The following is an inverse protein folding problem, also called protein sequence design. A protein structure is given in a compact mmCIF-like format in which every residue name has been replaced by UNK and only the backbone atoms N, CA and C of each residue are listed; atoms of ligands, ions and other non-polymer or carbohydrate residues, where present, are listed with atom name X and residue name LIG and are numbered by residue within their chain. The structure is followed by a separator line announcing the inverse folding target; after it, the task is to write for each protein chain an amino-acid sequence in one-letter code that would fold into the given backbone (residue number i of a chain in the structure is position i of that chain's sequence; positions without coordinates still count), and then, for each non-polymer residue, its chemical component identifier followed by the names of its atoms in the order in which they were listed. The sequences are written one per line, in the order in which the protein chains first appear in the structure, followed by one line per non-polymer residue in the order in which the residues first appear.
data_IF_571476135879
#
_entry.id   IF_571476135879
#
_cell.length_a   1.000
_cell.length_b   1.000
_cell.length_c   1.000
_cell.angle_alpha   90.00
_cell.angle_beta   90.00
_cell.angle_gamma   90.00
#
_symmetry.space_group_name_H-M   'P 1'
#
loop_
_entity.id
_entity.type
_entity.pdbx_description
1 polymer ?
#
# COMPACT_ATOMS: atom_id res chain seq x y z
N UNK A 1 -30.70 6.98 -9.02
CA UNK A 1 -29.64 6.96 -10.23
C UNK A 1 -28.56 5.81 -10.26
N UNK A 2 -29.01 5.24 -11.19
CA UNK A 2 -28.28 3.60 -11.52
C UNK A 2 -27.33 3.67 -12.13
N UNK A 3 -26.22 4.07 -11.74
CA UNK A 3 -24.43 3.61 -12.26
C UNK A 3 -25.08 2.19 -13.23
N UNK A 4 -24.95 2.85 -14.84
CA UNK A 4 -24.78 1.04 -15.81
C UNK A 4 -23.48 0.59 -15.34
N UNK A 5 -23.57 -1.08 -16.14
CA UNK A 5 -22.78 -1.67 -15.77
C UNK A 5 -21.09 -1.16 -16.01
N UNK A 6 -21.19 -0.71 -17.24
CA UNK A 6 -20.01 0.12 -17.97
C UNK A 6 -19.58 0.86 -17.20
N UNK A 7 -19.91 1.75 -16.40
CA UNK A 7 -19.54 2.83 -15.75
C UNK A 7 -18.79 2.76 -14.58
N UNK A 8 -19.42 1.78 -14.13
CA UNK A 8 -18.74 0.64 -12.86
C UNK A 8 -17.78 -0.04 -13.01
N UNK A 9 -17.33 -0.83 -14.61
CA UNK A 9 -16.29 -1.38 -14.89
C UNK A 9 -15.01 0.02 -14.96
N UNK A 10 -15.25 0.76 -15.76
CA UNK A 10 -14.24 1.71 -16.66
C UNK A 10 -13.84 2.59 -14.83
N UNK A 11 -14.95 2.91 -13.80
CA UNK A 11 -14.54 3.14 -12.50
C UNK A 11 -13.55 2.23 -11.91
N UNK A 12 -13.74 1.38 -12.05
CA UNK A 12 -13.02 -0.15 -11.37
C UNK A 12 -11.47 -0.09 -11.64
N UNK A 13 -11.36 0.25 -13.37
CA UNK A 13 -10.00 0.17 -13.93
C UNK A 13 -9.35 1.10 -14.01
N UNK A 14 -9.79 2.15 -13.80
CA UNK A 14 -8.96 3.98 -13.42
C UNK A 14 -8.71 3.91 -11.98
N UNK A 15 -9.81 3.65 -10.74
CA UNK A 15 -9.15 3.18 -9.73
C UNK A 15 -7.47 2.62 -8.95
N UNK A 16 -7.98 1.10 -10.17
CA UNK A 16 -6.75 0.32 -10.42
C UNK A 16 -5.63 0.73 -10.70
N UNK A 17 -5.33 1.36 -12.02
CA UNK A 17 -4.67 2.16 -12.74
C UNK A 17 -3.99 3.25 -11.43
N UNK A 18 -4.61 4.17 -10.86
CA UNK A 18 -4.21 5.12 -9.65
C UNK A 18 -3.47 4.33 -8.46
N UNK A 19 -4.04 3.30 -7.97
CA UNK A 19 -3.53 2.38 -7.27
C UNK A 19 -1.86 1.79 -7.39
N UNK A 20 -2.06 1.22 -9.11
CA UNK A 20 -0.30 0.77 -8.95
C UNK A 20 0.61 2.04 -9.56
N UNK A 21 0.22 3.25 -9.66
CA UNK A 21 0.90 4.01 -10.20
C UNK A 21 1.35 4.54 -8.94
N UNK A 22 0.80 5.08 -7.95
CA UNK A 22 0.78 5.08 -6.54
C UNK A 22 2.04 4.40 -5.96
N UNK A 23 1.92 3.03 -6.10
CA UNK A 23 2.79 2.41 -5.72
C UNK A 23 4.00 2.10 -5.78
N UNK A 24 4.26 2.25 -7.69
CA UNK A 24 5.01 2.36 -8.13
C UNK A 24 5.87 3.86 -7.63
N UNK A 25 5.68 5.33 -7.75
CA UNK A 25 5.71 6.34 -6.91
C UNK A 25 6.33 5.83 -5.63
N UNK A 26 5.57 5.30 -4.93
CA UNK A 26 5.95 4.61 -3.26
C UNK A 26 7.10 4.04 -2.78
N UNK A 27 7.60 3.31 -4.04
CA UNK A 27 8.23 1.91 -4.50
C UNK A 27 9.45 3.25 -4.50
N UNK A 28 9.52 3.83 -5.70
CA UNK A 28 10.88 4.96 -6.28
C UNK A 28 11.28 5.94 -5.20
N UNK A 29 10.41 6.24 -4.36
CA UNK A 29 10.57 6.93 -3.30
C UNK A 29 11.22 6.47 -2.01
N UNK A 30 10.96 5.32 -1.69
CA UNK A 30 11.45 4.34 -0.68
C UNK A 30 12.77 3.62 -1.35
N UNK A 31 12.96 3.24 -2.17
CA UNK A 31 14.63 2.90 -2.64
C UNK A 31 15.37 3.92 -2.62
N UNK A 32 14.48 5.39 -3.12
CA UNK A 32 15.65 6.83 -2.97
C UNK A 32 15.92 7.00 -1.68
N UNK A 33 14.82 6.55 -0.82
CA UNK A 33 15.11 7.11 0.99
C UNK A 33 16.03 5.65 1.33
N UNK A 34 16.20 4.61 0.99
CA UNK A 34 17.36 4.04 1.78
C UNK A 34 18.22 3.92 0.91
N UNK A 35 18.70 4.29 -0.31
CA UNK A 35 19.86 5.04 -0.81
C UNK A 35 20.67 6.03 0.55
N UNK A 36 19.84 6.94 0.73
CA UNK A 36 20.53 7.92 1.75
C UNK A 36 20.62 7.68 2.77
N UNK A 37 19.25 6.43 3.48
CA UNK A 37 20.06 6.54 4.67
C UNK A 37 21.63 5.53 4.91
N UNK A 38 21.83 4.66 3.86
CA UNK A 38 23.03 4.32 3.87
C UNK A 38 24.89 4.77 4.06
N UNK A 39 24.76 6.33 3.55
CA UNK A 39 25.55 7.64 3.50
C UNK A 39 25.85 7.70 5.08
N UNK A 40 25.22 7.62 6.16
CA UNK A 40 24.99 7.66 7.21
C UNK A 40 25.77 9.10 7.89
N UNK A 41 24.95 10.34 6.86
CA UNK A 41 25.28 11.53 7.52
C UNK A 41 23.91 12.15 8.29
N UNK A 42 24.13 13.30 9.12
CA UNK A 42 22.79 13.58 9.48
C UNK A 42 21.52 14.34 8.62
N UNK A 43 22.52 15.10 7.81
CA UNK A 43 21.87 15.08 6.36
C UNK A 43 21.03 14.07 5.35
N UNK A 44 22.01 13.20 5.35
CA UNK A 44 21.09 11.76 4.74
C UNK A 44 20.25 11.37 5.37
N UNK A 45 20.37 11.32 6.42
CA UNK A 45 19.25 10.22 7.58
C UNK A 45 17.91 11.41 7.32
N UNK A 46 18.11 12.56 7.38
CA UNK A 46 17.01 13.50 7.33
C UNK A 46 16.26 13.46 5.68
N UNK A 47 17.48 13.61 4.93
CA UNK A 47 16.26 12.99 3.72
C UNK A 47 15.60 11.86 3.27
N UNK A 48 16.32 10.76 4.48
CA UNK A 48 15.77 9.51 4.07
C UNK A 48 14.47 9.68 5.16
N UNK A 49 14.59 10.12 6.13
CA UNK A 49 13.63 10.21 6.63
C UNK A 49 12.23 11.25 6.03
N UNK A 50 12.40 12.19 5.61
CA UNK A 50 11.57 13.29 4.45
C UNK A 50 10.82 11.66 3.44
N UNK A 51 12.29 10.79 2.41
CA UNK A 51 11.65 10.31 1.82
C UNK A 51 10.89 8.91 2.04
N UNK A 52 10.98 8.56 3.03
CA UNK A 52 10.17 7.45 3.69
C UNK A 52 8.92 7.48 3.68
N UNK A 53 8.72 9.25 4.92
CA UNK A 53 7.69 9.54 5.17
C UNK A 53 6.89 9.67 4.09
N UNK A 54 7.00 10.25 2.63
CA UNK A 54 6.46 10.59 1.47
C UNK A 54 6.12 9.48 1.05
N UNK A 55 6.85 7.66 1.23
CA UNK A 55 6.19 6.61 0.50
C UNK A 55 4.93 6.10 1.60
N UNK A 56 5.09 6.58 2.86
CA UNK A 56 4.35 5.79 3.69
C UNK A 56 2.92 6.95 3.30
N UNK A 57 2.72 8.52 3.46
CA UNK A 57 1.63 9.43 3.21
C UNK A 57 0.76 8.84 1.97
N UNK A 58 2.15 8.37 0.93
CA UNK A 58 1.41 7.48 -0.38
C UNK A 58 0.54 6.39 -0.44
N UNK A 59 0.85 5.88 0.39
CA UNK A 59 0.59 4.42 1.02
C UNK A 59 -0.68 4.45 1.76
N UNK A 60 -1.02 5.25 2.22
CA UNK A 60 -1.97 5.91 3.00
C UNK A 60 -3.21 6.66 2.16
N UNK A 61 -3.03 7.11 1.30
CA UNK A 61 -3.89 7.76 -0.06
C UNK A 61 -3.91 6.72 -0.64
N UNK A 62 -3.20 6.19 -1.23
CA UNK A 62 -4.07 4.74 -2.35
C UNK A 62 -4.87 3.84 -1.28
N UNK A 63 -4.45 3.32 0.25
CA UNK A 63 -5.46 2.65 0.73
C UNK A 63 -6.99 3.40 1.13
N UNK A 64 -7.05 4.52 1.76
CA UNK A 64 -7.96 5.23 1.55
C UNK A 64 -9.21 5.58 0.38
N UNK A 65 -8.26 6.42 -0.20
CA UNK A 65 -8.71 6.67 -1.55
C UNK A 65 -9.23 5.90 -2.78
N UNK A 66 -8.28 4.49 -2.62
CA UNK A 66 -8.50 3.63 -4.15
C UNK A 66 -8.91 2.16 -3.16
N UNK A 67 -7.59 1.83 -2.56
CA UNK A 67 -8.24 0.01 -1.63
C UNK A 67 -9.82 0.05 -1.42
N UNK A 68 -10.01 1.30 -0.26
CA UNK A 68 -11.31 1.19 0.54
C UNK A 68 -12.30 1.54 -0.37
N UNK A 69 -12.44 2.52 -1.36
CA UNK A 69 -13.75 2.78 -2.23
C UNK A 69 -13.86 1.16 -3.18
N UNK A 70 -12.74 0.59 -3.49
CA UNK A 70 -12.96 -0.49 -4.38
C UNK A 70 -13.50 -1.69 -4.31
N UNK A 71 -13.22 -1.73 -2.39
CA UNK A 71 -13.45 -2.75 -1.66
C UNK A 71 -15.26 -2.35 -1.25
N UNK A 72 -15.36 -1.23 -0.72
CA UNK A 72 -17.02 -0.57 -1.17
C UNK A 72 -17.56 -0.97 -2.44
N UNK A 73 -17.20 -0.74 -3.09
CA UNK A 73 -18.12 -0.79 -4.65
C UNK A 73 -17.90 -2.19 -4.86
N UNK A 74 -16.89 -3.49 -4.26
CA UNK A 74 -17.14 -4.46 -4.42
C UNK A 74 -17.99 -5.30 -3.60
N UNK A 75 -18.16 -4.79 -2.49
CA UNK A 75 -19.88 -5.30 -1.71
C UNK A 75 -21.05 -4.42 -1.77
N UNK A 76 -20.81 -3.71 -2.34
CA UNK A 76 -22.14 -2.93 -2.41
C UNK A 76 -22.75 -3.05 -3.83
N UNK A 77 -22.54 -3.64 -4.96
CA UNK A 77 -22.40 -4.25 -6.08
C UNK A 77 -23.40 -5.61 -5.68
N UNK A 78 -24.54 -6.09 -6.42
CA UNK A 78 -25.07 -7.02 -6.27
C UNK A 78 -24.31 -8.36 -6.91
N UNK A 79 -23.03 -8.56 -6.67
CA UNK A 79 -22.01 -9.01 -6.63
C UNK A 79 -22.27 -10.71 -5.50
N UNK A 80 -23.31 -11.38 -6.06
CA UNK A 80 -23.87 -12.67 -5.40
C UNK A 80 -22.81 -12.80 -4.35
N UNK A 81 -23.33 -13.02 -2.81
CA UNK A 81 -22.56 -13.70 -1.49
C UNK A 81 -21.81 -14.87 -1.63
N UNK A 82 -21.38 -15.11 -3.04
CA UNK A 82 -20.53 -16.67 -3.18
C UNK A 82 -18.88 -16.01 -3.35
N UNK A 83 -18.75 -15.17 -3.79
CA UNK A 83 -17.13 -14.78 -3.68
C UNK A 83 -16.72 -13.87 -3.01
N UNK A 84 -16.20 -15.23 -1.93
CA UNK A 84 -15.71 -14.49 -0.53
C UNK A 84 -14.06 -13.95 -1.12
N UNK A 85 -13.28 -13.36 -0.37
CA UNK A 85 -11.90 -12.70 -0.51
C UNK A 85 -11.07 -14.00 -1.15
N UNK A 86 -10.47 -14.12 -1.95
CA UNK A 86 -9.69 -14.48 -2.59
C UNK A 86 -8.55 -15.33 -1.21
N UNK A 87 -7.70 -16.08 -0.87
CA UNK A 87 -6.86 -16.54 -0.07
C UNK A 87 -5.79 -15.66 -0.37
N UNK A 88 -5.41 -15.19 -1.47
CA UNK A 88 -4.14 -14.07 -1.76
C UNK A 88 -5.11 -12.83 -1.04
N UNK A 89 -5.85 -12.31 -1.41
CA UNK A 89 -6.34 -10.71 -0.68
C UNK A 89 -6.43 -11.03 0.84
N UNK A 90 -6.93 -12.02 1.32
CA UNK A 90 -6.32 -12.39 2.75
C UNK A 90 -4.88 -12.53 3.21
N UNK A 91 -4.37 -13.00 2.53
CA UNK A 91 -3.09 -13.07 2.96
C UNK A 91 -2.50 -11.64 3.07
N UNK A 92 -2.72 -10.85 1.57
CA UNK A 92 -2.47 -9.69 1.21
C UNK A 92 -2.60 -8.46 2.78
N UNK A 93 -3.87 -8.36 2.74
CA UNK A 93 -4.47 -8.18 3.40
C UNK A 93 -4.08 -7.84 5.31
N UNK A 94 -3.76 -9.10 5.77
CA UNK A 94 -2.88 -9.87 6.93
C UNK A 94 -2.07 -9.50 6.97
N UNK A 95 -1.03 -9.52 5.62
CA UNK A 95 0.53 -8.92 5.61
C UNK A 95 0.72 -7.17 5.66
N UNK A 96 -0.58 -6.51 4.81
CA UNK A 96 -0.19 -5.22 4.64
C UNK A 96 -0.58 -4.50 6.01
N UNK A 97 -1.63 -4.73 6.81
CA UNK A 97 -2.09 -4.12 7.65
C UNK A 97 -1.14 -3.82 8.96
N UNK A 98 -0.01 -5.12 9.41
CA UNK A 98 0.97 -4.86 10.18
C UNK A 98 2.08 -3.95 9.60
N UNK A 99 2.42 -3.78 8.43
CA UNK A 99 3.46 -3.13 7.70
C UNK A 99 2.57 -1.29 7.72
N UNK A 100 1.39 -1.44 7.43
CA UNK A 100 0.81 0.19 7.80
C UNK A 100 1.27 0.35 8.95
N UNK A 101 0.77 -0.55 9.80
CA UNK A 101 0.70 0.07 11.19
C UNK A 101 2.06 0.99 11.95
N UNK A 102 3.34 0.02 11.24
CA UNK A 102 4.56 -0.14 11.84
C UNK A 102 5.17 1.29 10.81
N UNK A 103 4.81 1.35 9.75
CA UNK A 103 5.05 2.41 8.75
C UNK A 103 4.68 4.09 9.48
N UNK A 104 3.25 3.85 10.24
CA UNK A 104 2.48 4.81 10.35
C UNK A 104 3.28 5.40 11.92
N UNK A 105 3.48 4.41 13.01
CA UNK A 105 4.38 4.21 14.28
C UNK A 105 6.03 5.29 13.71
N UNK A 106 6.40 5.04 12.33
CA UNK A 106 7.67 5.24 11.97
C UNK A 106 7.45 6.83 11.78
N UNK A 107 6.31 7.39 11.28
CA UNK A 107 5.95 9.01 10.95
C UNK A 107 5.81 9.46 11.95
N UNK A 108 5.21 8.96 13.04
CA UNK A 108 5.00 9.54 14.17
C UNK A 108 6.29 9.18 15.54
N UNK A 109 7.41 8.73 14.76
CA UNK A 109 8.74 8.42 15.92
C UNK A 109 8.41 7.24 17.14
N UNK A 110 7.59 6.71 17.02
CA UNK A 110 7.03 6.31 18.01
C UNK A 110 7.13 4.72 17.63
N UNK A 111 8.57 3.84 17.23
CA UNK A 111 8.96 3.11 16.90
C UNK A 111 9.64 2.25 18.47
N UNK A 112 9.55 1.14 18.75
CA UNK A 112 10.00 0.35 19.72
C UNK A 112 11.51 0.40 19.26
N UNK A 113 12.61 0.33 20.71
CA UNK A 113 13.43 0.62 20.62
C UNK A 113 14.01 -1.22 20.64
N UNK A 114 14.68 -1.62 19.86
CA UNK A 114 15.71 -0.66 18.94
C UNK A 114 15.03 -0.25 17.85
N UNK A 115 15.10 0.65 17.33
CA UNK A 115 14.75 1.22 16.19
C UNK A 115 15.29 0.69 14.70
N UNK A 116 16.31 0.77 14.44
CA UNK A 116 16.63 0.06 13.88
C UNK A 116 16.32 -1.35 13.21
N UNK A 117 16.19 -2.38 14.36
CA UNK A 117 15.05 -3.56 14.44
C UNK A 117 14.19 -3.67 13.23
N UNK A 118 13.31 -2.69 13.77
CA UNK A 118 11.83 -2.52 13.79
C UNK A 118 11.42 -2.03 12.06
N UNK A 119 12.68 -0.99 11.80
CA UNK A 119 12.60 -0.27 10.52
C UNK A 119 12.90 -1.27 9.47
N UNK A 120 13.74 -2.18 9.60
CA UNK A 120 14.38 -3.86 8.48
C UNK A 120 13.07 -4.31 8.68
N UNK A 121 12.06 -4.68 9.72
CA UNK A 121 11.09 -5.60 9.90
C UNK A 121 9.63 -4.74 8.85
N UNK A 122 9.44 -3.33 9.48
CA UNK A 122 8.60 -2.68 8.55
C UNK A 122 8.90 -2.86 6.89
N UNK A 123 9.93 -2.49 6.75
CA UNK A 123 10.63 -2.59 4.93
C UNK A 123 10.41 -3.64 4.68
N UNK A 124 10.51 -5.06 5.23
CA UNK A 124 10.42 -6.15 4.50
C UNK A 124 9.03 -7.02 4.26
N UNK A 125 8.44 -6.58 5.70
CA UNK A 125 6.46 -6.30 5.72
C UNK A 125 6.51 -5.63 4.40
N UNK A 126 6.90 -5.15 4.18
CA UNK A 126 6.15 -3.86 3.45
C UNK A 126 6.59 -4.06 1.68
N UNK A 127 7.69 -4.71 1.58
CA UNK A 127 8.06 -5.69 -0.18
C UNK A 127 7.40 -6.67 -0.38
N UNK A 128 7.48 -6.88 0.96
CA UNK A 128 6.17 -8.74 0.51
C UNK A 128 4.69 -8.04 0.52
N UNK A 129 4.48 -6.96 1.04
CA UNK A 129 2.51 -6.52 0.80
C UNK A 129 3.02 -6.22 -0.68
N UNK A 130 4.09 -4.82 -1.05
CA UNK A 130 3.90 -4.70 -2.25
C UNK A 130 3.83 -5.73 -3.68
N UNK A 131 4.45 -6.69 -2.69
CA UNK A 131 4.40 -8.19 -4.35
C UNK A 131 3.19 -9.03 -4.36
N UNK A 132 2.82 -9.04 -2.81
CA UNK A 132 1.25 -9.40 -2.42
C UNK A 132 0.47 -8.99 -3.45
N UNK A 133 0.27 -7.50 -3.13
CA UNK A 133 -0.63 -6.05 -3.82
C UNK A 133 -0.03 -6.67 -5.19
N UNK A 134 0.63 -6.90 -5.97
CA UNK A 134 0.66 -6.80 -8.08
C UNK A 134 0.49 -8.32 -8.27
N UNK A 135 0.58 -9.41 -6.73
CA UNK A 135 -0.14 -10.27 -7.55
C UNK A 135 -1.47 -10.15 -7.14
N UNK A 136 -2.38 -9.86 -6.23
CA UNK A 136 -3.53 -10.27 -6.38
C UNK A 136 -4.20 -9.11 -7.50
N UNK A 137 -3.34 -7.82 -8.35
CA UNK A 137 -4.02 -7.82 -9.07
C UNK A 137 -4.17 -8.03 -10.39
N UNK A 138 -2.95 -9.11 -10.59
CA UNK A 138 -2.60 -10.02 -12.26
C UNK A 138 -3.71 -10.46 -11.51
N UNK A 139 -4.48 -11.24 -10.75
CA UNK A 139 -4.97 -12.54 -10.55
C UNK A 139 -6.71 -11.74 -10.44
N UNK A 140 -7.23 -10.65 -10.66
CA UNK A 140 -8.58 -10.63 -10.30
C UNK A 140 -9.09 -10.68 -11.65
N UNK A 141 -10.01 -11.35 -12.42
CA UNK A 141 -10.71 -11.15 -13.27
C UNK A 141 -11.17 -10.18 -13.56
N UNK A 142 -11.12 -9.69 -14.72
CA UNK A 142 -11.42 -7.96 -15.44
C UNK A 142 -13.01 -8.11 -15.90
#
# INVERSE_FOLDING_TARGET
MSMDTNSLTYMNSYLTTISISLMFVALGLAITGIGFARLKTAESLRVHRWMMSGAVILSLISIFFVMLPSLYLYYAGDYSLTSGFSILQIIHSAEGFPAVVLSVMYLFNDLPQPTRRWMRITAVLWIISVALGAAVYYSMPF
#
